data_IF_704600600443
#
_entry.id   IF_704600600443
#
_cell.length_a   1.000
_cell.length_b   1.000
_cell.length_c   1.000
_cell.angle_alpha   90.00
_cell.angle_beta   90.00
_cell.angle_gamma   90.00
#
_symmetry.space_group_name_H-M   'P 1'
#
loop_
_entity.id
_entity.type
_entity.pdbx_description
1 polymer ?
#
# COMPACT_ATOMS: atom_id res chain seq x y z
N UNK A 1 25.50 1.10 -12.00
CA UNK A 1 24.61 1.61 -12.27
C UNK A 1 23.56 0.52 -12.82
N UNK A 2 22.51 0.76 -12.20
CA UNK A 2 20.85 0.07 -12.27
C UNK A 2 21.03 -0.08 -13.44
N UNK A 3 20.41 -1.42 -14.44
CA UNK A 3 20.18 -1.32 -15.73
C UNK A 3 18.36 -1.15 -15.71
N UNK A 4 17.89 0.24 -16.32
CA UNK A 4 16.70 0.05 -16.35
C UNK A 4 16.39 -1.09 -17.46
N UNK A 5 15.48 -1.87 -17.21
CA UNK A 5 14.82 -2.67 -18.07
C UNK A 5 13.70 -2.25 -18.33
N UNK A 6 13.65 -1.93 -19.96
CA UNK A 6 12.50 -1.56 -21.11
C UNK A 6 12.23 -2.96 -21.30
N UNK A 7 10.99 -3.35 -20.96
CA UNK A 7 10.66 -4.54 -21.55
C UNK A 7 9.67 -4.02 -23.08
N UNK A 8 10.43 -4.74 -24.34
CA UNK A 8 9.75 -4.97 -25.57
C UNK A 8 9.10 -6.17 -25.98
N UNK A 9 7.71 -5.40 -26.28
CA UNK A 9 6.58 -6.75 -26.85
C UNK A 9 6.58 -6.97 -27.87
N UNK A 10 6.89 -9.01 -28.19
CA UNK A 10 6.66 -9.21 -29.54
C UNK A 10 5.02 -10.29 -28.93
N UNK A 11 3.99 -9.78 -30.24
CA UNK A 11 2.75 -10.55 -30.29
C UNK A 11 3.40 -11.85 -30.97
N UNK A 12 2.77 -12.58 -30.03
CA UNK A 12 1.29 -13.80 -30.20
C UNK A 12 0.71 -15.00 -29.43
N UNK A 13 0.16 -14.65 -28.59
CA UNK A 13 -1.13 -16.05 -28.20
C UNK A 13 -2.10 -15.39 -27.87
N UNK A 14 -3.10 -15.70 -27.80
CA UNK A 14 -4.48 -15.21 -27.05
C UNK A 14 -4.64 -15.30 -25.83
N UNK A 15 -4.26 -13.96 -25.36
CA UNK A 15 -4.77 -13.81 -23.88
C UNK A 15 -5.75 -14.31 -23.28
N UNK A 16 -6.39 -14.93 -22.63
CA UNK A 16 -7.83 -14.90 -22.19
C UNK A 16 -7.28 -13.98 -20.73
N UNK A 17 -8.02 -12.99 -21.08
CA UNK A 17 -8.16 -11.63 -19.53
C UNK A 17 -9.19 -12.52 -18.63
N UNK A 18 -8.25 -12.93 -17.84
CA UNK A 18 -8.73 -13.45 -16.14
C UNK A 18 -9.75 -12.05 -15.48
N UNK A 19 -10.92 -11.76 -15.59
CA UNK A 19 -11.53 -10.72 -15.29
C UNK A 19 -11.32 -11.11 -13.76
N UNK A 20 -10.41 -10.53 -12.61
CA UNK A 20 -10.96 -10.29 -11.44
C UNK A 20 -11.87 -9.97 -11.13
N UNK A 21 -13.12 -10.02 -9.90
CA UNK A 21 -13.79 -9.71 -9.30
C UNK A 21 -13.22 -8.48 -8.45
N UNK A 22 -13.68 -7.65 -7.92
CA UNK A 22 -14.04 -6.57 -6.74
C UNK A 22 -12.55 -7.12 -5.64
N UNK A 23 -13.03 -7.76 -5.24
CA UNK A 23 -12.24 -8.58 -4.08
C UNK A 23 -10.88 -9.59 -4.24
N UNK A 24 -11.03 -9.75 -5.52
CA UNK A 24 -9.35 -10.88 -5.90
C UNK A 24 -9.06 -9.91 -6.55
N UNK A 25 -9.24 -8.60 -7.14
CA UNK A 25 -8.46 -6.93 -7.59
C UNK A 25 -7.63 -6.96 -6.22
N UNK A 26 -8.27 -7.04 -5.56
CA UNK A 26 -7.19 -6.36 -3.85
C UNK A 26 -6.67 -7.29 -3.27
N UNK A 27 -6.84 -8.44 -4.05
CA UNK A 27 -5.44 -10.20 -3.38
C UNK A 27 -4.37 -9.35 -4.56
N UNK A 28 -4.92 -9.21 -5.71
CA UNK A 28 -3.65 -9.17 -7.13
C UNK A 28 -3.15 -7.93 -6.24
N UNK A 29 -3.81 -6.95 -6.21
CA UNK A 29 -2.57 -5.37 -5.56
C UNK A 29 -1.95 -6.16 -4.56
N UNK A 30 -2.52 -6.76 -3.73
CA UNK A 30 -1.06 -6.76 -2.68
C UNK A 30 -0.47 -8.06 -3.34
N UNK A 31 -0.61 -8.87 -3.94
CA UNK A 31 0.51 -10.10 -4.09
C UNK A 31 1.36 -9.31 -5.94
N UNK A 32 1.11 -8.45 -5.97
CA UNK A 32 1.72 -7.67 -7.04
C UNK A 32 2.44 -6.37 -6.54
N UNK A 33 2.44 -5.78 -4.90
CA UNK A 33 3.04 -5.01 -4.38
C UNK A 33 4.70 -5.31 -4.09
N UNK A 34 5.92 -3.95 -4.47
CA UNK A 34 6.62 -4.27 -3.82
C UNK A 34 7.05 -4.02 -2.86
N UNK A 35 5.99 -3.77 -1.88
CA UNK A 35 6.26 -3.94 -0.60
C UNK A 35 5.93 -5.25 0.14
N UNK A 36 6.91 -5.72 0.14
CA UNK A 36 6.54 -7.62 0.68
C UNK A 36 5.87 -7.65 1.75
N UNK A 37 5.10 -6.78 2.88
CA UNK A 37 4.56 -6.84 3.91
C UNK A 37 3.04 -7.27 3.09
N UNK A 38 2.65 -6.61 2.25
CA UNK A 38 1.64 -6.01 1.49
C UNK A 38 1.18 -7.58 0.45
N UNK A 39 2.53 -8.14 0.37
CA UNK A 39 2.48 -9.43 -0.62
C UNK A 39 2.02 -10.15 0.49
N UNK A 40 2.44 -10.37 1.59
CA UNK A 40 2.75 -11.06 2.96
C UNK A 40 1.06 -11.30 3.25
N UNK A 41 0.80 -10.50 3.06
CA UNK A 41 -0.61 -9.91 3.45
C UNK A 41 -2.02 -10.52 2.57
N UNK A 42 -1.82 -10.69 0.88
CA UNK A 42 -2.01 -11.26 0.09
C UNK A 42 -2.25 -12.35 -0.32
N UNK A 43 -0.75 -13.19 0.44
CA UNK A 43 -0.89 -14.93 0.29
C UNK A 43 -1.62 -14.95 1.89
N UNK A 44 -1.95 -14.33 3.14
CA UNK A 44 -2.25 -14.81 4.10
C UNK A 44 -3.74 -14.60 3.54
N UNK A 45 -4.53 -13.42 2.90
CA UNK A 45 -5.53 -13.44 2.72
C UNK A 45 -6.42 -14.82 1.60
N UNK A 46 -5.06 -14.97 0.73
CA UNK A 46 -5.54 -16.28 -0.23
C UNK A 46 -5.75 -17.78 0.70
N UNK A 47 -4.61 -17.91 2.09
CA UNK A 47 -4.76 -19.10 2.65
C UNK A 47 -6.03 -19.14 3.22
N UNK A 48 -6.57 -17.25 3.88
CA UNK A 48 -7.88 -17.81 4.79
C UNK A 48 -9.71 -17.89 3.20
N UNK A 49 -9.39 -17.04 2.52
CA UNK A 49 -10.10 -17.32 1.84
C UNK A 49 -10.58 -18.32 0.73
N UNK A 50 -9.13 -18.75 0.52
CA UNK A 50 -9.21 -20.52 -0.88
C UNK A 50 -10.11 -19.77 -2.01
N UNK A 51 -10.00 -18.96 -2.80
CA UNK A 51 -10.68 -18.81 -3.78
C UNK A 51 -10.74 -19.41 -5.00
N UNK A 52 -11.55 -19.96 -5.93
CA UNK A 52 -11.92 -20.77 -6.89
C UNK A 52 -10.73 -20.07 -8.37
N UNK A 53 -10.67 -19.12 -7.97
CA UNK A 53 -10.17 -18.21 -9.58
C UNK A 53 -8.57 -18.79 -9.53
N UNK A 54 -8.34 -19.78 -10.68
CA UNK A 54 -7.10 -19.86 -10.63
C UNK A 54 -6.01 -19.44 -11.26
N UNK A 55 -6.55 -18.21 -11.97
CA UNK A 55 -5.73 -16.83 -12.28
C UNK A 55 -4.85 -16.52 -10.69
N UNK A 56 -5.45 -16.36 -10.10
CA UNK A 56 -5.21 -15.56 -8.92
C UNK A 56 -3.72 -16.67 -8.37
N UNK A 57 -4.40 -17.76 -8.29
CA UNK A 57 -3.09 -18.70 -7.69
C UNK A 57 -2.05 -18.68 -8.22
N UNK A 58 -2.18 -18.65 -9.88
CA UNK A 58 -1.26 -18.66 -10.22
C UNK A 58 -0.42 -17.22 -10.50
N UNK A 59 -1.02 -16.23 -10.26
CA UNK A 59 -0.46 -14.64 -9.97
C UNK A 59 0.60 -14.88 -8.76
N UNK A 60 -0.03 -15.47 -7.26
CA UNK A 60 0.87 -16.18 -6.27
C UNK A 60 1.92 -16.89 -6.62
N UNK A 61 1.71 -18.15 -7.56
CA UNK A 61 2.53 -18.49 -8.02
C UNK A 61 3.88 -18.10 -8.66
N UNK A 62 3.41 -16.98 -9.58
CA UNK A 62 4.56 -16.04 -10.43
C UNK A 62 5.39 -15.08 -9.03
N UNK A 63 4.26 -14.88 -8.35
CA UNK A 63 5.08 -13.85 -7.34
C UNK A 63 6.21 -14.51 -6.34
N UNK A 64 6.29 -15.78 -6.11
CA UNK A 64 7.06 -16.43 -5.52
C UNK A 64 8.25 -16.58 -6.70
N UNK A 65 7.81 -16.98 -7.85
CA UNK A 65 9.17 -17.12 -8.71
C UNK A 65 9.77 -15.88 -9.17
N UNK A 66 9.38 -14.72 -9.28
CA UNK A 66 9.62 -13.64 -9.54
C UNK A 66 10.23 -12.96 -8.28
N UNK A 67 9.91 -12.62 -7.34
CA UNK A 67 10.71 -12.73 -5.84
C UNK A 67 12.10 -13.76 -5.59
N UNK A 68 12.32 -15.06 -5.88
CA UNK A 68 13.06 -15.62 -5.70
C UNK A 68 14.47 -15.39 -6.63
N UNK A 69 13.82 -15.06 -8.09
CA UNK A 69 14.57 -14.53 -9.07
C UNK A 69 15.58 -13.03 -8.89
N UNK A 70 14.59 -12.26 -8.74
CA UNK A 70 14.86 -10.57 -8.85
C UNK A 70 14.78 -10.17 -7.40
N UNK A 71 14.03 -10.00 -6.02
CA UNK A 71 13.98 -9.99 -5.06
C UNK A 71 14.91 -9.81 -3.96
N UNK A 72 15.30 -8.99 -2.87
CA UNK A 72 16.28 -8.83 -1.95
C UNK A 72 15.96 -9.71 -1.00
N UNK A 73 17.19 -10.94 -1.33
CA UNK A 73 17.07 -11.62 0.16
C UNK A 73 17.71 -11.76 1.09
N UNK A 74 18.19 -10.00 1.26
CA UNK A 74 18.61 -10.36 2.42
C UNK A 74 17.65 -9.04 3.29
N UNK A 75 16.73 -8.81 2.83
CA UNK A 75 15.32 -8.19 3.63
C UNK A 75 14.98 -8.88 4.11
N UNK A 76 14.41 -8.67 5.54
CA UNK A 76 14.27 -9.43 6.84
C UNK A 76 12.62 -10.38 6.68
N UNK A 77 11.92 -9.71 5.48
CA UNK A 77 10.71 -9.86 5.58
C UNK A 77 10.42 -10.88 4.54
N UNK A 78 12.09 -10.97 3.55
CA UNK A 78 11.82 -12.44 2.92
C UNK A 78 11.17 -13.51 2.72
N UNK A 79 12.00 -13.93 3.84
CA UNK A 79 11.80 -15.28 4.14
C UNK A 79 10.33 -15.64 4.74
N UNK A 80 9.97 -14.60 5.80
CA UNK A 80 8.15 -15.23 5.80
C UNK A 80 7.28 -14.63 4.82
N UNK A 81 7.57 -13.85 3.93
CA UNK A 81 6.96 -14.03 2.85
C UNK A 81 6.49 -14.78 1.53
N UNK A 82 7.93 -15.50 1.31
CA UNK A 82 8.42 -16.43 0.57
C UNK A 82 7.43 -17.93 1.33
N UNK A 83 7.40 -17.96 2.74
CA UNK A 83 6.54 -19.12 3.42
C UNK A 83 5.18 -19.13 3.23
N UNK A 84 4.65 -17.51 3.46
CA UNK A 84 3.35 -17.42 3.43
C UNK A 84 3.02 -17.85 2.31
N UNK A 85 3.70 -17.09 1.33
CA UNK A 85 2.88 -17.66 -0.49
C UNK A 85 2.89 -18.97 -0.54
N UNK A 86 4.20 -19.80 -0.52
CA UNK A 86 4.30 -21.16 -0.40
C UNK A 86 2.97 -22.02 0.31
N UNK A 87 2.75 -21.51 1.54
CA UNK A 87 1.68 -21.93 2.60
C UNK A 87 0.59 -22.01 1.66
N UNK A 88 0.06 -20.19 1.26
CA UNK A 88 -1.07 -20.57 0.33
C UNK A 88 -1.81 -21.40 -0.86
N UNK A 89 -0.57 -21.15 -1.58
CA UNK A 89 -0.52 -22.05 -2.40
C UNK A 89 -0.45 -23.52 -2.42
N UNK A 90 -0.03 -24.03 -1.30
CA UNK A 90 -0.33 -25.37 -0.54
C UNK A 90 -1.71 -25.62 -0.24
N UNK A 91 -2.76 -24.69 0.19
CA UNK A 91 -4.09 -24.36 0.28
C UNK A 91 -5.22 -24.84 -1.06
N UNK A 92 -4.48 -23.88 -1.73
CA UNK A 92 -5.25 -24.83 -2.88
C UNK A 92 -5.34 -26.09 -3.36
N UNK A 93 -4.49 -26.94 -2.96
CA UNK A 93 -4.79 -28.40 -2.87
C UNK A 93 -4.36 -28.77 -4.91
N UNK A 94 -3.76 -27.82 -5.80
CA UNK A 94 -3.73 -27.83 -7.05
C UNK A 94 -2.68 -27.88 -7.78
N UNK A 95 -2.38 -29.93 -7.83
CA UNK A 95 -1.17 -30.13 -8.45
C UNK A 95 -0.14 -29.04 -9.63
N UNK A 96 -1.33 -28.65 -10.17
CA UNK A 96 -0.58 -27.66 -11.29
C UNK A 96 0.72 -26.75 -11.06
N UNK A 97 0.94 -26.62 -9.35
CA UNK A 97 2.10 -25.96 -8.91
C UNK A 97 2.95 -26.49 -8.60
N UNK A 98 3.14 -27.91 -8.73
CA UNK A 98 4.03 -28.74 -8.12
C UNK A 98 5.71 -28.79 -8.70
N UNK A 99 5.46 -28.64 -10.07
CA UNK A 99 6.85 -28.19 -10.70
C UNK A 99 8.02 -27.17 -9.98
N UNK A 100 6.85 -25.91 -10.33
CA UNK A 100 7.36 -24.52 -9.57
C UNK A 100 8.01 -24.90 -8.08
N UNK A 101 7.18 -25.39 -7.33
CA UNK A 101 7.36 -25.34 -5.88
C UNK A 101 8.84 -26.61 -5.47
N UNK A 102 8.93 -27.50 -6.68
CA UNK A 102 9.92 -28.05 -6.47
C UNK A 102 11.00 -27.45 -7.00
N UNK A 103 10.83 -26.77 -8.16
CA UNK A 103 12.10 -25.58 -8.71
C UNK A 103 12.71 -24.62 -7.75
N UNK A 104 11.78 -24.30 -6.80
CA UNK A 104 11.69 -23.00 -5.97
C UNK A 104 12.80 -23.65 -4.09
N UNK A 105 12.01 -25.00 -4.21
CA UNK A 105 12.63 -25.06 -3.07
C UNK A 105 13.88 -25.77 -3.20
N UNK A 106 14.58 -26.05 -4.29
CA UNK A 106 15.96 -26.29 -5.22
C UNK A 106 17.13 -25.26 -5.30
N UNK A 107 16.28 -23.92 -5.14
CA UNK A 107 16.63 -22.53 -5.21
C UNK A 107 16.68 -22.32 -3.82
N UNK A 108 16.22 -22.55 -2.25
CA UNK A 108 15.84 -22.26 -1.68
C UNK A 108 17.14 -22.26 -0.62
N UNK A 109 17.55 -20.70 0.01
CA UNK A 109 18.80 -20.70 1.17
C UNK A 109 18.47 -21.36 2.35
N UNK A 110 17.32 -20.34 2.42
CA UNK A 110 17.03 -20.88 4.08
C UNK A 110 16.41 -22.02 4.76
N UNK A 111 16.42 -22.29 5.82
CA UNK A 111 15.53 -23.92 6.44
C UNK A 111 13.97 -23.39 6.40
N UNK A 112 14.08 -22.23 6.75
CA UNK A 112 12.43 -22.13 7.14
C UNK A 112 11.74 -21.83 5.73
N UNK A 113 12.20 -21.07 4.40
CA UNK A 113 11.74 -21.49 3.61
C UNK A 113 11.68 -23.08 2.56
N UNK A 114 12.59 -23.60 2.57
CA UNK A 114 12.96 -25.03 2.62
C UNK A 114 10.80 -26.09 3.00
N UNK A 115 11.31 -25.87 4.31
CA UNK A 115 10.44 -26.44 5.15
C UNK A 115 8.96 -25.58 4.75
N UNK A 116 8.46 -24.58 4.37
CA UNK A 116 7.37 -24.64 3.58
C UNK A 116 6.90 -24.63 2.36
N UNK A 117 8.18 -24.79 1.57
CA UNK A 117 7.90 -25.40 0.54
C UNK A 117 7.70 -26.62 0.26
N UNK A 118 8.60 -28.09 1.52
CA UNK A 118 8.30 -29.24 1.45
C UNK A 118 6.74 -29.56 1.63
N UNK A 119 6.34 -28.65 2.79
CA UNK A 119 4.60 -28.64 3.33
C UNK A 119 3.76 -28.64 2.28
N UNK A 120 3.74 -27.57 1.81
CA UNK A 120 3.43 -26.94 0.01
C UNK A 120 3.10 -28.53 -0.99
N UNK A 121 4.04 -28.75 -1.00
CA UNK A 121 4.61 -29.61 -2.24
C UNK A 121 3.43 -31.33 -1.41
N UNK A 122 3.78 -31.31 -0.23
CA UNK A 122 3.05 -32.62 0.16
C UNK A 122 1.15 -32.45 0.15
N UNK A 123 0.85 -30.90 0.60
CA UNK A 123 -0.70 -30.85 0.65
C UNK A 123 -0.92 -30.81 -1.20
N UNK A 124 -0.12 -30.63 -1.89
CA UNK A 124 -0.56 -30.67 -3.51
C UNK A 124 -1.54 -32.01 -3.59
N UNK A 125 -2.54 -31.92 -4.71
CA UNK A 125 -3.50 -32.97 -5.29
C UNK A 125 -3.30 -33.07 -6.63
N UNK A 126 -3.69 -34.13 -7.22
CA UNK A 126 -3.40 -34.27 -8.70
C UNK A 126 -3.19 -33.68 -9.73
N UNK A 127 -1.85 -34.43 -9.67
CA UNK A 127 -0.42 -33.61 -10.32
C UNK A 127 -0.34 -34.30 -11.77
N UNK A 128 -1.29 -34.87 -12.20
CA UNK A 128 -1.68 -34.88 -13.78
C UNK A 128 -2.37 -33.81 -14.61
N UNK A 129 -2.44 -32.72 -13.91
CA UNK A 129 -3.19 -31.28 -14.50
C UNK A 129 -1.58 -30.81 -15.03
N UNK A 130 -1.86 -30.22 -16.36
CA UNK A 130 -1.04 -29.27 -16.96
C UNK A 130 -0.35 -28.05 -15.96
N UNK A 131 0.85 -28.04 -15.63
CA UNK A 131 1.75 -27.66 -14.51
C UNK A 131 1.85 -26.34 -15.10
N UNK A 132 1.82 -25.38 -14.29
CA UNK A 132 2.68 -23.75 -14.27
C UNK A 132 3.69 -23.15 -14.58
N UNK A 133 4.17 -22.59 -15.97
CA UNK A 133 5.01 -22.38 -16.35
C UNK A 133 5.56 -21.00 -15.90
N UNK A 134 6.63 -20.35 -15.10
CA UNK A 134 6.31 -19.28 -14.82
C UNK A 134 6.78 -18.29 -15.51
N UNK A 135 7.34 -18.88 -16.27
CA UNK A 135 8.71 -17.98 -17.62
C UNK A 135 7.92 -17.24 -18.51
N UNK A 136 6.67 -18.34 -18.74
CA UNK A 136 5.67 -18.35 -19.89
C UNK A 136 4.34 -17.25 -19.23
N UNK A 137 4.33 -17.00 -17.98
CA UNK A 137 3.14 -16.00 -17.08
C UNK A 137 3.97 -14.58 -17.72
N UNK A 138 2.38 -13.89 -18.06
CA UNK A 138 2.67 -12.22 -18.14
C UNK A 138 1.33 -12.29 -17.15
N UNK A 139 2.13 -11.38 -16.16
CA UNK A 139 1.16 -10.86 -15.45
C UNK A 139 0.35 -9.55 -15.74
N UNK A 140 -0.48 -9.82 -16.78
CA UNK A 140 -1.44 -8.95 -16.96
C UNK A 140 -2.61 -8.68 -15.90
N UNK A 141 -2.47 -8.27 -14.87
CA UNK A 141 -3.59 -7.79 -14.13
C UNK A 141 -4.83 -6.96 -15.14
N UNK A 142 -5.26 -7.04 -15.95
CA UNK A 142 -6.09 -6.33 -16.57
C UNK A 142 -7.22 -5.74 -15.51
N UNK A 143 -7.33 -4.42 -15.51
CA UNK A 143 -7.93 -3.60 -14.68
C UNK A 143 -9.61 -4.36 -14.76
N UNK A 144 -9.75 -5.01 -13.20
CA UNK A 144 -11.25 -5.32 -13.25
C UNK A 144 -11.98 -4.74 -14.26
N UNK A 145 -13.03 -5.32 -14.67
CA UNK A 145 -14.11 -4.98 -15.52
C UNK A 145 -15.59 -4.66 -14.44
N UNK A 146 -15.71 -3.90 -13.05
CA UNK A 146 -16.79 -4.03 -12.59
C UNK A 146 -17.35 -2.88 -13.27
N UNK A 147 -18.80 -2.89 -13.03
CA UNK A 147 -19.57 -1.68 -13.02
C UNK A 147 -18.83 -0.75 -12.44
N UNK A 148 -18.37 0.45 -12.85
CA UNK A 148 -17.95 1.21 -12.28
C UNK A 148 -18.32 1.96 -11.60
N UNK A 149 -18.86 1.38 -9.68
CA UNK A 149 -19.66 2.49 -8.74
C UNK A 149 -18.42 3.04 -8.19
N UNK A 150 -18.32 4.69 -8.67
CA UNK A 150 -17.62 5.50 -8.30
C UNK A 150 -18.03 5.85 -6.82
N UNK A 151 -17.17 6.03 -5.90
CA UNK A 151 -16.86 6.33 -4.77
C UNK A 151 -17.43 7.74 -4.85
N UNK A 152 -18.43 8.05 -3.90
CA UNK A 152 -18.82 9.07 -3.57
C UNK A 152 -18.56 9.78 -1.81
N UNK A 153 -18.71 10.77 -1.28
CA UNK A 153 -19.12 11.21 -0.01
C UNK A 153 -20.07 10.57 0.49
N UNK A 154 -21.14 10.56 0.17
CA UNK A 154 -22.55 10.53 0.60
C UNK A 154 -21.90 8.69 0.82
N UNK A 155 -21.85 7.93 -0.08
CA UNK A 155 -21.80 6.42 -0.25
C UNK A 155 -20.52 6.24 1.06
N UNK A 156 -19.06 7.08 0.84
CA UNK A 156 -18.01 7.13 2.32
C UNK A 156 -18.55 6.98 3.67
N UNK A 157 -19.19 7.87 3.98
CA UNK A 157 -20.44 8.24 5.10
C UNK A 157 -20.94 7.13 5.67
N UNK A 158 -21.65 6.29 4.50
CA UNK A 158 -22.44 4.96 4.95
C UNK A 158 -22.13 3.92 5.55
N UNK A 159 -20.15 4.25 4.95
CA UNK A 159 -20.12 3.07 5.47
C UNK A 159 -19.97 2.80 7.58
N UNK A 160 -20.04 1.84 8.16
CA UNK A 160 -19.88 1.66 9.28
C UNK A 160 -18.85 0.59 9.83
N UNK A 161 -18.08 0.60 11.13
CA UNK A 161 -17.28 -0.48 11.66
C UNK A 161 -18.29 -1.88 11.49
N UNK A 162 -17.75 -2.92 11.14
CA UNK A 162 -17.96 -4.02 11.00
C UNK A 162 -19.45 -4.54 10.11
N UNK A 163 -19.05 -3.50 8.67
CA UNK A 163 -19.38 -3.87 7.66
C UNK A 163 -18.18 -4.38 7.16
N UNK A 164 -18.50 -5.52 6.05
CA UNK A 164 -17.46 -6.40 5.28
C UNK A 164 -17.15 -6.30 3.90
N UNK A 165 -16.18 -6.31 3.61
CA UNK A 165 -14.81 -5.82 2.61
C UNK A 165 -16.65 -5.48 1.24
N UNK A 166 -17.18 -7.08 1.26
CA UNK A 166 -18.06 -7.02 0.36
C UNK A 166 -18.94 -5.39 0.47
N UNK A 167 -19.94 -5.73 1.23
CA UNK A 167 -20.24 -4.10 1.26
C UNK A 167 -19.73 -2.97 1.36
N UNK A 168 -18.43 -2.83 1.65
CA UNK A 168 -17.57 -1.48 1.27
C UNK A 168 -17.78 -1.67 -0.12
N UNK A 169 -17.12 -2.86 -0.88
CA UNK A 169 -16.96 -2.54 -2.54
C UNK A 169 -18.16 -2.68 -3.35
N UNK A 170 -19.57 -2.75 -2.90
CA UNK A 170 -20.55 -2.59 -2.82
C UNK A 170 -21.41 -1.11 -3.43
N UNK A 171 -20.59 -0.30 -2.13
CA UNK A 171 -20.87 1.09 -2.09
C UNK A 171 -20.17 1.98 -2.94
N UNK A 172 -18.67 1.76 -2.38
CA UNK A 172 -17.51 2.49 -3.04
C UNK A 172 -16.96 1.80 -4.43
N UNK A 173 -17.56 0.67 -4.97
CA UNK A 173 -16.19 0.11 -5.74
C UNK A 173 -15.17 0.03 -5.17
N UNK A 174 -14.22 -0.28 -6.25
CA UNK A 174 -12.75 -0.55 -6.00
C UNK A 174 -11.87 0.30 -5.30
N UNK A 175 -10.99 0.37 -4.26
CA UNK A 175 -10.44 1.06 -3.92
C UNK A 175 -9.14 1.47 -4.86
N UNK A 176 -8.81 2.93 -4.69
CA UNK A 176 -7.74 3.44 -5.39
C UNK A 176 -6.36 3.32 -4.61
N UNK A 177 -6.14 2.48 -3.49
CA UNK A 177 -4.62 1.97 -2.79
C UNK A 177 -5.79 0.70 -2.22
N UNK A 178 -4.11 -0.12 -2.18
CA UNK A 178 -4.59 -1.20 -1.41
C UNK A 178 -3.17 -1.56 -0.38
N UNK A 179 -3.53 -1.78 0.66
CA UNK A 179 -2.25 -2.21 1.38
C UNK A 179 -2.89 -2.84 2.94
N UNK A 180 -1.88 -2.62 3.77
CA UNK A 180 -1.86 -2.69 5.07
C UNK A 180 -1.93 -1.51 6.49
N UNK A 181 -2.61 -1.65 7.41
CA UNK A 181 -2.23 -1.31 8.41
C UNK A 181 -1.39 -2.32 9.44
N UNK A 182 -0.71 -1.48 9.92
CA UNK A 182 0.17 -2.43 11.18
C UNK A 182 0.30 -1.35 12.56
N UNK A 183 -0.64 -2.44 13.14
CA UNK A 183 -0.67 -1.65 14.33
C UNK A 183 -0.28 -2.85 15.75
N UNK A 184 0.67 -2.24 16.52
CA UNK A 184 1.19 -2.91 17.62
C UNK A 184 0.59 -2.57 18.80
N UNK A 185 0.05 -3.66 19.86
CA UNK A 185 -0.36 -2.95 21.06
C UNK A 185 0.78 -4.02 21.67
N UNK A 186 0.86 -3.43 22.73
CA UNK A 186 1.88 -4.07 24.45
C UNK A 186 0.71 -4.66 25.07
N UNK A 187 0.64 -5.95 25.52
CA UNK A 187 -0.02 -6.28 26.56
C UNK A 187 0.61 -6.09 27.70
N UNK A 188 0.33 -6.34 28.49
CA UNK A 188 0.97 -6.76 30.31
C UNK A 188 1.17 -8.26 30.13
N UNK A 189 2.45 -8.64 30.25
CA UNK A 189 2.75 -10.39 30.19
C UNK A 189 2.85 -11.21 29.14
N UNK A 190 2.20 -10.51 28.17
CA UNK A 190 2.37 -11.29 26.67
C UNK A 190 3.46 -10.23 25.76
N UNK A 191 3.36 -9.41 25.99
CA UNK A 191 4.34 -8.58 25.19
C UNK A 191 3.49 -7.81 23.84
N UNK A 192 4.62 -7.65 23.09
CA UNK A 192 4.46 -6.36 22.05
C UNK A 192 3.19 -7.54 20.95
N UNK A 193 1.97 -7.39 20.55
CA UNK A 193 1.08 -7.86 19.71
C UNK A 193 1.29 -7.24 18.38
N UNK A 194 1.56 -7.70 17.20
CA UNK A 194 1.16 -6.97 16.28
C UNK A 194 0.44 -8.09 15.22
N UNK A 195 -0.49 -6.58 15.05
CA UNK A 195 -1.81 -6.85 13.97
C UNK A 195 -1.47 -6.23 12.18
N UNK A 196 -1.55 -7.25 11.35
CA UNK A 196 -1.76 -6.59 10.35
C UNK A 196 -3.01 -7.09 9.29
N UNK A 197 -3.57 -5.75 9.54
CA UNK A 197 -4.86 -5.32 8.48
C UNK A 197 -4.88 -4.82 7.39
N UNK A 198 -6.08 -4.96 6.37
CA UNK A 198 -6.11 -4.63 5.46
C UNK A 198 -6.54 -3.07 5.31
N UNK A 199 -6.15 -2.28 4.41
CA UNK A 199 -5.94 -1.10 3.91
C UNK A 199 -6.26 -1.21 2.60
N UNK A 200 -7.83 -0.23 2.64
CA UNK A 200 -8.65 0.38 0.94
C UNK A 200 -8.37 2.06 1.46
N UNK A 201 -8.01 2.35 0.37
CA UNK A 201 -7.82 3.54 0.37
C UNK A 201 -8.71 4.34 -1.12
N UNK A 202 -9.34 5.44 -0.76
CA UNK A 202 -10.04 6.15 -1.62
C UNK A 202 -9.94 7.16 -1.67
N UNK A 203 -9.64 7.82 -2.92
CA UNK A 203 -8.73 9.46 -3.25
C UNK A 203 -10.12 10.11 -2.87
N UNK A 204 -9.90 11.02 -2.54
CA UNK A 204 -10.44 12.37 -1.89
C UNK A 204 -11.30 12.18 -0.74
N UNK A 205 -11.61 11.03 -0.39
CA UNK A 205 -12.61 10.21 0.92
C UNK A 205 -11.87 9.94 2.44
N UNK A 206 -10.98 9.02 1.92
CA UNK A 206 -10.36 7.94 3.37
C UNK A 206 -9.73 7.00 2.84
N UNK A 207 -9.33 6.83 4.05
CA UNK A 207 -9.05 5.29 4.19
C UNK A 207 -9.95 4.22 5.48
N UNK A 208 -9.73 3.00 4.96
CA UNK A 208 -10.58 2.04 5.79
C UNK A 208 -9.40 1.24 6.54
N UNK A 209 -9.52 0.33 7.46
CA UNK A 209 -8.69 -0.77 7.96
C UNK A 209 -9.63 -1.76 8.06
N UNK A 210 -9.47 -3.08 7.87
CA UNK A 210 -9.93 -3.82 7.94
C UNK A 210 -9.34 -5.11 8.75
N UNK A 211 -9.70 -5.54 9.33
CA UNK A 211 -9.62 -6.83 10.54
C UNK A 211 -10.22 -7.80 9.97
N UNK A 212 -9.41 -9.14 9.55
CA UNK A 212 -9.82 -10.14 9.15
C UNK A 212 -10.54 -11.31 10.62
N UNK A 213 -11.50 -11.18 10.31
CA UNK A 213 -12.64 -12.01 11.75
C UNK A 213 -13.24 -12.99 11.30
N UNK A 214 -13.12 -14.49 11.45
CA UNK A 214 -13.70 -15.44 11.16
C UNK A 214 -12.95 -16.11 9.96
N UNK A 215 -13.66 -15.49 9.33
CA UNK A 215 -13.65 -16.02 7.68
C UNK A 215 -14.26 -14.85 7.04
N UNK A 216 -14.28 -13.30 7.13
CA UNK A 216 -14.64 -11.97 6.50
C UNK A 216 -13.57 -11.54 7.10
N UNK A 217 -13.28 -10.44 6.07
CA UNK A 217 -13.11 -8.58 6.18
C UNK A 217 -13.65 -8.02 6.87
N UNK A 218 -13.99 -7.33 8.21
CA UNK A 218 -14.59 -6.37 8.24
C UNK A 218 -14.01 -5.29 8.92
N UNK A 219 -14.64 -3.83 8.52
CA UNK A 219 -14.22 -2.59 8.86
C UNK A 219 -14.24 -2.37 10.39
N UNK A 220 -12.74 -1.89 10.43
CA UNK A 220 -12.43 -1.78 12.53
C UNK A 220 -12.51 -0.55 12.48
N UNK A 221 -11.88 0.38 11.40
CA UNK A 221 -11.49 1.25 11.70
C UNK A 221 -11.93 2.64 10.16
N UNK A 222 -12.32 3.84 10.23
CA UNK A 222 -12.61 4.37 9.15
C UNK A 222 -12.46 6.02 9.31
N UNK A 223 -11.50 6.54 8.58
CA UNK A 223 -10.66 7.71 8.81
C UNK A 223 -10.41 8.62 7.32
N UNK A 224 -10.76 9.62 7.72
CA UNK A 224 -11.24 10.78 6.59
C UNK A 224 -10.11 11.11 5.92
N UNK A 225 -9.47 11.34 4.82
CA UNK A 225 -8.67 12.02 3.53
C UNK A 225 -8.87 13.78 3.97
N UNK A 226 -7.46 14.33 4.14
CA UNK A 226 -7.97 15.70 3.96
C UNK A 226 -7.94 16.11 2.07
N UNK A 227 -9.01 17.15 2.16
CA UNK A 227 -9.54 17.48 0.73
C UNK A 227 -8.49 17.95 -0.26
N UNK A 228 -7.15 17.20 -0.09
CA UNK A 228 -6.68 16.92 -1.44
C UNK A 228 -6.62 16.35 -2.82
N UNK A 229 -7.31 17.19 -3.57
CA UNK A 229 -7.49 16.91 -5.03
C UNK A 229 -6.04 16.14 -5.73
N UNK A 230 -5.71 14.84 -5.10
CA UNK A 230 -4.67 13.68 -5.88
C UNK A 230 -4.66 13.35 -7.35
N UNK A 231 -5.87 13.81 -8.30
CA UNK A 231 -6.26 13.51 -9.65
C UNK A 231 -5.43 13.72 -10.17
N UNK A 232 -4.36 14.89 -10.31
CA UNK A 232 -2.80 15.10 -10.92
C UNK A 232 -2.28 14.33 -10.74
N UNK A 233 -2.02 13.65 -10.13
CA UNK A 233 -1.10 12.25 -9.56
C UNK A 233 -0.83 10.96 -10.34
N UNK A 234 0.07 10.64 -10.27
CA UNK A 234 0.41 9.08 -11.83
C UNK A 234 -0.10 8.00 -10.37
N UNK A 235 -1.04 7.37 -11.34
CA UNK A 235 -1.27 5.90 -10.54
C UNK A 235 -0.54 5.09 -9.79
N UNK A 236 0.43 5.12 -9.95
CA UNK A 236 2.02 4.80 -9.06
C UNK A 236 1.95 5.59 -7.66
N UNK A 237 2.00 6.61 -7.86
CA UNK A 237 1.86 7.32 -6.40
C UNK A 237 0.57 7.83 -5.51
N UNK A 238 -0.42 7.17 -6.12
CA UNK A 238 -1.57 8.01 -5.45
C UNK A 238 -1.78 6.85 -4.24
N UNK A 239 -1.44 5.32 -4.03
CA UNK A 239 -1.48 5.09 -3.10
C UNK A 239 -0.63 5.36 -1.44
N UNK A 240 0.78 5.91 -2.42
CA UNK A 240 1.76 6.29 -1.43
C UNK A 240 1.37 7.51 -0.80
N UNK A 241 1.07 8.26 -2.26
CA UNK A 241 0.47 9.81 -1.29
C UNK A 241 -0.82 10.11 -0.52
N UNK A 242 -1.76 8.82 -0.73
CA UNK A 242 -2.66 9.14 0.18
C UNK A 242 -2.36 8.78 1.82
N UNK A 243 -1.55 7.74 1.94
CA UNK A 243 -1.28 7.90 3.00
C UNK A 243 -0.62 8.67 3.84
N UNK A 244 1.01 9.46 3.13
CA UNK A 244 1.25 10.45 3.21
C UNK A 244 0.72 11.95 3.94
N UNK A 245 -0.37 11.87 2.80
CA UNK A 245 -1.48 13.34 3.57
C UNK A 245 -2.92 12.40 4.25
N UNK A 246 -2.61 11.76 4.95
CA UNK A 246 -4.01 11.19 5.58
C UNK A 246 -3.54 11.03 7.45
N UNK A 247 -5.00 10.94 8.11
CA UNK A 247 -5.38 12.18 9.14
C UNK A 247 -4.37 10.78 10.57
N UNK A 248 -4.06 9.74 9.72
CA UNK A 248 -3.61 8.59 10.75
C UNK A 248 -1.78 8.95 10.97
N UNK A 249 -1.64 9.22 12.05
CA UNK A 249 0.30 9.11 12.54
C UNK A 249 0.75 8.60 12.01
N UNK A 250 -0.05 7.14 12.24
CA UNK A 250 0.86 5.41 11.76
C UNK A 250 1.47 5.80 10.46
N UNK A 251 0.12 5.71 9.88
CA UNK A 251 -0.04 5.81 7.84
C UNK A 251 1.07 6.95 7.67
N UNK A 252 0.96 8.08 7.54
CA UNK A 252 1.94 9.19 7.78
C UNK A 252 3.58 8.72 7.88
N UNK A 253 3.80 8.00 9.06
CA UNK A 253 4.88 7.52 9.18
C UNK A 253 5.79 6.40 8.66
N UNK A 254 5.25 5.64 8.30
CA UNK A 254 5.11 4.41 7.68
C UNK A 254 5.53 4.88 6.04
N UNK A 255 4.67 5.63 5.48
CA UNK A 255 4.23 6.18 4.13
C UNK A 255 5.72 7.33 3.78
N UNK A 256 5.92 7.92 5.11
CA UNK A 256 7.19 8.38 4.62
C UNK A 256 8.80 7.26 4.71
N UNK A 257 8.41 6.73 5.55
CA UNK A 257 10.01 6.37 5.79
C UNK A 257 9.90 5.61 4.55
N UNK A 258 8.78 4.81 3.52
CA UNK A 258 8.99 4.15 2.22
C UNK A 258 9.54 5.03 1.10
N UNK A 259 8.71 6.34 1.38
CA UNK A 259 9.25 7.68 0.56
C UNK A 259 10.37 7.74 0.49
N UNK A 260 11.26 7.38 1.96
CA UNK A 260 12.40 7.96 2.29
C UNK A 260 13.56 7.12 1.71
N UNK A 261 12.64 5.48 1.54
CA UNK A 261 13.76 4.35 1.40
C UNK A 261 13.37 4.47 -0.74
N UNK A 262 12.80 4.50 -1.26
CA UNK A 262 12.40 5.16 -2.59
C UNK A 262 11.70 6.68 -2.28
N UNK A 263 12.93 6.86 -3.16
CA UNK A 263 12.16 8.84 -3.11
C UNK A 263 11.38 9.15 -3.88
N UNK A 264 10.35 9.89 -3.88
CA UNK A 264 9.18 10.50 -4.88
C UNK A 264 10.18 11.17 -5.34
N UNK A 265 10.00 11.06 -7.08
CA UNK A 265 10.64 12.22 -7.64
C UNK A 265 9.07 12.74 -8.24
N UNK A 266 8.21 12.72 -8.34
CA UNK A 266 6.77 12.97 -8.94
C UNK A 266 6.66 14.44 -8.07
N UNK A 267 6.47 15.53 -9.06
CA UNK A 267 6.39 17.19 -8.46
C UNK A 267 5.03 17.66 -7.91
N UNK A 268 4.15 16.78 -8.45
CA UNK A 268 2.81 16.50 -7.98
C UNK A 268 2.95 15.78 -6.58
N UNK A 269 2.92 15.34 -6.75
CA UNK A 269 2.78 14.29 -4.72
C UNK A 269 3.49 15.23 -4.15
N UNK A 270 4.95 15.53 -4.33
CA UNK A 270 5.69 16.56 -3.68
C UNK A 270 5.13 18.18 -3.15
N UNK A 271 4.30 18.58 -4.71
CA UNK A 271 3.81 19.81 -4.09
C UNK A 271 2.43 19.82 -2.80
N UNK A 272 1.58 18.41 -3.08
CA UNK A 272 0.81 17.88 -1.97
C UNK A 272 1.20 17.49 -0.69
N UNK A 273 2.79 17.24 -0.44
CA UNK A 273 3.04 16.95 0.52
C UNK A 273 2.92 18.49 1.32
N UNK A 274 3.84 19.33 0.66
CA UNK A 274 4.86 20.32 0.97
C UNK A 274 3.16 21.40 1.09
N UNK A 275 2.29 21.33 0.66
CA UNK A 275 0.94 22.27 1.09
C UNK A 275 0.14 21.39 2.00
N UNK A 276 0.72 20.12 2.21
CA UNK A 276 0.04 19.45 3.59
C UNK A 276 0.19 19.73 4.50
N UNK A 277 2.11 20.03 4.73
CA UNK A 277 2.34 20.30 5.81
C UNK A 277 2.07 21.91 6.16
N UNK A 278 1.82 22.72 5.45
CA UNK A 278 1.36 24.26 5.20
C UNK A 278 0.32 24.03 6.09
N UNK A 279 -0.97 23.41 5.42
CA UNK A 279 -2.29 23.60 6.02
C UNK A 279 -2.71 22.96 7.64
N UNK A 280 -1.43 22.13 8.32
CA UNK A 280 -1.67 21.36 9.18
C UNK A 280 -0.61 21.65 10.22
N UNK A 281 0.32 23.37 9.61
CA UNK A 281 1.49 23.62 10.63
C UNK A 281 1.40 23.93 12.09
N UNK A 282 -0.12 24.73 12.22
CA UNK A 282 -0.65 24.65 13.44
C UNK A 282 -1.06 23.96 14.48
N UNK A 283 -1.06 22.19 14.23
CA UNK A 283 -1.51 21.44 15.30
C UNK A 283 -0.76 21.78 16.41
N UNK A 284 -1.76 21.46 17.58
CA UNK A 284 -1.21 20.81 19.12
C UNK A 284 -0.87 19.50 19.36
N UNK A 285 -1.26 18.77 18.66
CA UNK A 285 -0.44 16.82 18.53
C UNK A 285 0.64 16.93 18.68
N UNK A 286 0.95 16.28 19.79
CA UNK A 286 2.78 16.17 19.44
C UNK A 286 2.98 14.83 18.52
N UNK A 287 2.37 14.15 18.47
CA UNK A 287 2.25 12.84 17.62
C UNK A 287 2.54 13.59 16.17
N UNK A 288 0.74 14.21 15.74
CA UNK A 288 0.87 14.68 14.86
C UNK A 288 2.15 15.74 14.10
N UNK A 289 2.49 16.00 14.79
CA UNK A 289 3.62 16.96 14.24
C UNK A 289 4.78 16.56 14.44
N UNK A 290 4.89 15.12 14.84
CA UNK A 290 6.24 14.29 14.62
C UNK A 290 6.08 13.85 13.27
N UNK A 291 4.38 13.54 12.80
CA UNK A 291 4.38 12.82 11.41
C UNK A 291 4.59 14.17 10.26
N UNK A 292 3.86 15.18 10.55
CA UNK A 292 4.39 16.50 9.54
C UNK A 292 6.18 16.68 9.34
N UNK A 293 6.74 16.35 10.95
CA UNK A 293 8.20 16.54 10.34
C UNK A 293 8.81 15.35 9.42
N UNK A 294 8.07 13.93 9.75
CA UNK A 294 8.97 13.16 8.80
C UNK A 294 8.63 13.79 7.35
N UNK A 295 7.14 14.46 7.09
CA UNK A 295 6.75 14.63 5.66
C UNK A 295 7.81 15.90 5.27
N UNK A 296 8.66 16.76 6.29
CA UNK A 296 9.69 17.42 6.19
C UNK A 296 10.90 17.13 5.34
N UNK A 297 11.13 15.34 6.25
CA UNK A 297 12.37 14.45 5.38
C UNK A 297 12.03 14.09 3.93
N UNK A 298 10.49 13.58 3.76
CA UNK A 298 9.99 13.17 2.28
C UNK A 298 10.43 14.42 1.21
N UNK A 299 9.99 15.72 1.80
CA UNK A 299 10.55 16.77 0.98
C UNK A 299 12.09 16.88 0.43
N UNK A 300 13.05 16.62 1.45
CA UNK A 300 14.35 17.03 1.23
C UNK A 300 15.07 15.70 0.86
N UNK A 301 14.74 14.57 0.76
CA UNK A 301 14.67 13.75 0.48
C UNK A 301 15.07 13.28 -1.10
N UNK A 302 13.68 14.06 -1.78
CA UNK A 302 13.72 14.16 -2.90
C UNK A 302 14.81 15.24 -3.70
N UNK A 303 15.59 15.77 -3.16
CA UNK A 303 16.71 16.35 -3.52
C UNK A 303 16.24 17.78 -4.34
N UNK A 304 14.79 18.13 -4.25
CA UNK A 304 14.17 19.46 -5.07
C UNK A 304 14.19 20.66 -4.63
N UNK A 305 14.79 21.47 -5.05
CA UNK A 305 15.21 22.76 -4.32
C UNK A 305 14.41 24.04 -4.70
N UNK A 306 12.99 23.41 -4.83
CA UNK A 306 11.46 24.26 -5.47
C UNK A 306 11.17 24.22 -3.84
N UNK A 307 11.28 23.09 -2.84
CA UNK A 307 10.44 22.99 -1.63
C UNK A 307 11.40 23.92 -0.15
N UNK A 308 12.63 24.32 -0.61
CA UNK A 308 13.69 25.16 0.16
C UNK A 308 12.53 26.43 1.20
N UNK A 309 12.24 26.99 0.35
CA UNK A 309 11.66 28.50 0.55
C UNK A 309 10.61 28.41 2.13
N UNK A 310 9.87 26.96 1.65
CA UNK A 310 8.92 26.67 2.65
C UNK A 310 8.88 26.06 3.69
N UNK A 311 10.38 25.19 3.36
CA UNK A 311 10.84 24.52 4.51
C UNK A 311 11.31 25.79 5.60
N UNK A 312 12.20 26.37 5.21
CA UNK A 312 12.79 27.78 6.00
C UNK A 312 11.73 28.86 6.32
N UNK A 313 10.55 28.73 6.09
CA UNK A 313 9.54 29.11 6.13
C UNK A 313 8.91 28.92 7.50
N UNK A 314 8.49 28.06 7.40
CA UNK A 314 8.28 26.68 8.08
C UNK A 314 9.06 26.43 10.10
N UNK A 315 10.43 26.94 9.51
CA UNK A 315 11.81 27.07 10.98
C UNK A 315 11.31 28.06 11.34
N UNK A 316 10.75 29.10 10.93
CA UNK A 316 10.74 30.89 11.45
C UNK A 316 10.03 30.73 12.39
N UNK A 317 8.36 30.03 11.64
CA UNK A 317 7.22 30.24 12.56
C UNK A 317 7.10 29.92 13.67
N UNK A 318 6.52 30.69 15.43
CA UNK A 318 6.28 30.12 16.27
C UNK A 318 5.18 29.18 16.01
N UNK A 319 5.34 27.96 16.07
CA UNK A 319 4.71 26.53 15.33
C UNK A 319 5.56 25.40 16.40
N UNK A 320 4.32 24.23 16.44
CA UNK A 320 5.40 22.98 17.04
C UNK A 320 6.63 22.60 16.98
N UNK A 321 7.77 22.63 17.70
CA UNK A 321 9.35 22.48 18.01
C UNK A 321 9.98 21.70 17.06
N UNK A 322 9.26 20.57 17.07
CA UNK A 322 9.22 19.11 16.25
C UNK A 322 9.73 19.80 14.49
N UNK A 323 8.10 20.58 14.17
CA UNK A 323 8.40 20.87 12.83
C UNK A 323 9.12 22.17 12.10
N UNK A 324 9.30 22.74 13.48
CA UNK A 324 10.70 23.80 13.11
C UNK A 324 11.68 23.39 13.01
N UNK A 325 12.52 22.49 13.93
CA UNK A 325 13.43 21.61 13.87
C UNK A 325 13.83 21.00 13.06
N UNK A 326 12.79 19.98 12.41
CA UNK A 326 13.00 19.32 11.39
C UNK A 326 12.89 20.07 9.57
N UNK A 327 12.49 21.17 9.83
CA UNK A 327 12.35 22.01 8.27
C UNK A 327 13.85 22.86 8.45
N UNK A 328 14.28 23.12 9.58
CA UNK A 328 15.20 23.89 9.77
C UNK A 328 16.45 23.06 8.89
N UNK A 329 15.99 21.33 9.63
CA UNK A 329 17.89 20.77 9.01
C UNK A 329 17.69 20.64 7.62
N UNK A 330 16.25 20.02 7.15
CA UNK A 330 16.25 19.66 6.11
C UNK A 330 16.05 20.79 4.85
N UNK A 331 15.92 21.73 5.07
CA UNK A 331 16.22 22.84 4.13
C UNK A 331 17.44 23.05 3.84
N UNK A 332 18.34 23.12 4.89
CA UNK A 332 20.02 22.78 4.70
C UNK A 332 20.50 21.88 3.66
N UNK A 333 19.47 21.02 3.22
CA UNK A 333 20.19 19.91 2.45
C UNK A 333 19.02 19.90 1.10
N UNK A 334 19.09 21.37 0.90
CA UNK A 334 18.30 21.39 -0.76
C UNK A 334 19.14 22.52 -0.99
N UNK A 335 19.67 22.21 -2.32
CA UNK A 335 19.96 23.65 -2.97
C UNK A 335 18.66 24.55 -3.13
N UNK A 336 18.53 25.80 -3.93
CA UNK A 336 17.68 26.61 -4.19
C UNK A 336 17.42 26.32 -5.52
N UNK A 337 16.26 26.44 -5.97
CA UNK A 337 15.77 26.23 -7.06
C UNK A 337 14.66 27.02 -7.73
N UNK A 338 14.44 27.34 -9.22
CA UNK A 338 13.34 28.10 -9.47
C UNK A 338 12.52 27.21 -10.59
N UNK A 339 11.20 27.29 -10.90
CA UNK A 339 10.14 28.09 -9.51
C UNK A 339 10.18 27.61 -8.26
N UNK A 340 10.28 28.33 -7.18
CA UNK A 340 9.82 28.04 -5.53
C UNK A 340 8.32 27.66 -5.65
N UNK A 341 7.76 27.00 -4.75
CA UNK A 341 6.78 26.02 -3.88
C UNK A 341 6.15 27.39 -3.52
N UNK A 342 4.65 27.81 -3.79
CA UNK A 342 3.93 28.60 -3.23
C UNK A 342 2.52 27.72 -2.62
N UNK A 343 2.01 27.99 -1.51
CA UNK A 343 1.57 27.16 -0.74
C UNK A 343 0.07 27.90 -1.19
N UNK A 344 -0.76 26.79 -1.25
CA UNK A 344 -2.14 27.68 -1.84
C UNK A 344 -2.80 28.24 -0.68
N UNK A 345 -3.22 29.47 -0.52
CA UNK A 345 -4.04 30.48 0.73
C UNK A 345 -5.89 29.49 0.57
N UNK A 346 -5.63 28.44 1.55
CA UNK A 346 -7.12 28.01 1.48
C UNK A 346 -8.03 29.54 2.14
N UNK A 347 -9.09 30.42 1.32
CA UNK A 347 -9.71 31.25 1.86
C UNK A 347 -10.75 30.49 2.45
N UNK A 348 -10.73 30.36 4.27
CA UNK A 348 -12.03 29.97 4.88
C UNK A 348 -13.26 30.69 4.35
N UNK A 349 -13.94 29.80 3.43
CA UNK A 349 -15.42 30.31 2.76
C UNK A 349 -15.96 29.78 4.42
N UNK A 350 -16.51 31.08 5.20
CA UNK A 350 -16.83 30.84 6.48
C UNK A 350 -18.28 29.83 6.33
N UNK A 351 -18.96 29.00 6.45
CA UNK A 351 -20.13 28.09 6.43
C UNK A 351 -20.28 28.17 8.21
N UNK A 352 -20.76 30.15 8.27
CA UNK A 352 -21.79 30.45 9.41
C UNK A 352 -23.16 29.61 8.98
N UNK A 353 -22.92 28.40 9.92
CA UNK A 353 -24.52 28.07 10.05
C UNK A 353 -24.40 28.29 11.46
N UNK A 354 -25.35 29.28 11.99
CA UNK A 354 -25.44 30.34 13.14
C UNK A 354 -26.55 28.85 14.06
N UNK A 355 -25.78 28.34 15.06
CA UNK A 355 -26.54 28.26 16.38
C UNK A 355 -27.28 29.53 16.41
N UNK A 356 -28.47 29.43 16.27
CA UNK A 356 -29.82 30.39 16.92
C UNK A 356 -30.77 30.33 16.90
N UNK A 357 -30.80 29.32 18.36
CA UNK A 357 -32.40 29.90 18.99
C UNK A 357 -33.01 28.36 19.17
N UNK A 358 -33.28 27.99 21.02
CA UNK A 358 -33.94 27.33 21.54
C UNK A 358 -34.43 25.81 21.19
#
# INVERSE_FOLDING_TARGET
MKKLLFIFLTLCSFVAHAGFDSKESIYANLLTSQNLQNVKLGAKALHHDLPDNVQLWDLAAFTIWSMNHNGDKEDKEFDDTISWLAKAIGESKNGRYQQLLNQQLKLAQSNKIKRYFKSAIKALNNTEVPQFIAAEYTAQIAPSNPKHIRATADNFERIRTGDTLEVVLSLLGNPDGVGQYIRSYSRPFIGRQTFQNLRLSYINFGSMELRYEDTHWIVDLKSKQTNADISAVTAEYRDLLSRLVSNDVTQIRAAAREAIKLPLTDQASLDHIAQYIWDNQGTQDGHFADSLAWLCKVLSNSKNGRYKEVLDTLAQKPIHKKITRYAAKTAKQLSSSTPVFTPAIKTQTANTAQDAKL
#
